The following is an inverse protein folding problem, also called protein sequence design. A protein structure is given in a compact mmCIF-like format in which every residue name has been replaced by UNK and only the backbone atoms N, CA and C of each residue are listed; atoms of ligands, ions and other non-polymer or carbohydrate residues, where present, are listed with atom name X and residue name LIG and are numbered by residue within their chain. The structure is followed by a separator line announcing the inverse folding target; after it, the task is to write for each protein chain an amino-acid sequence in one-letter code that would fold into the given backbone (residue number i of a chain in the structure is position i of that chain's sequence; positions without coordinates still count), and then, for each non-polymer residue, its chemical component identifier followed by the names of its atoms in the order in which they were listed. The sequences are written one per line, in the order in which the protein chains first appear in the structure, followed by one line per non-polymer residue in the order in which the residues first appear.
data_IF_932976917374
#
_entry.id   IF_932976917374
#
_cell.length_a   1.000
_cell.length_b   1.000
_cell.length_c   1.000
_cell.angle_alpha   90.00
_cell.angle_beta   90.00
_cell.angle_gamma   90.00
#
_symmetry.space_group_name_H-M   'P 1'
#
loop_
_entity.id
_entity.type
_entity.pdbx_description
1 polymer ?
#
# COMPACT_ATOMS: atom_id res chain seq x y z
N UNK A 1 17.38 11.87 8.29
CA UNK A 1 17.17 12.09 9.26
C UNK A 1 16.41 11.04 10.26
N UNK A 2 17.31 10.65 11.04
CA UNK A 2 16.67 9.33 11.93
C UNK A 2 15.77 9.75 12.71
N UNK A 3 14.34 8.72 12.62
CA UNK A 3 13.33 8.88 13.91
C UNK A 3 13.53 8.52 15.11
N UNK A 4 14.83 8.07 15.16
CA UNK A 4 14.82 7.63 16.60
C UNK A 4 15.18 8.98 17.82
N UNK A 5 14.24 8.92 18.59
CA UNK A 5 13.89 9.37 19.40
C UNK A 5 12.74 10.87 19.15
N UNK A 6 12.39 11.14 18.14
CA UNK A 6 10.92 11.63 18.09
C UNK A 6 10.16 11.91 19.68
N UNK A 7 10.26 12.56 20.45
CA UNK A 7 9.20 12.56 20.86
C UNK A 7 7.79 12.69 20.33
N UNK A 8 6.47 11.72 20.19
CA UNK A 8 5.38 12.25 19.36
C UNK A 8 4.73 12.85 20.53
N UNK A 9 3.89 13.73 20.20
CA UNK A 9 2.97 14.85 20.47
C UNK A 9 1.77 14.75 20.07
N UNK A 10 1.74 15.30 18.79
CA UNK A 10 0.62 15.10 18.42
C UNK A 10 0.10 13.93 17.45
N UNK A 11 -1.07 12.99 17.89
CA UNK A 11 -1.18 11.60 17.10
C UNK A 11 -2.29 11.91 15.97
N UNK A 12 -2.08 11.48 14.87
CA UNK A 12 -3.05 11.27 14.21
C UNK A 12 -3.76 10.15 13.44
N UNK A 13 -5.71 10.13 13.96
CA UNK A 13 -6.19 9.19 14.20
C UNK A 13 -6.62 9.01 13.09
N UNK A 14 -6.53 7.99 12.04
CA UNK A 14 -6.82 7.33 10.95
C UNK A 14 -8.22 6.24 11.21
N UNK A 15 -10.10 6.31 10.50
CA UNK A 15 -10.48 5.24 10.64
C UNK A 15 -11.37 5.05 9.29
N UNK A 16 -12.06 3.73 8.90
CA UNK A 16 -12.60 3.37 8.23
C UNK A 16 -14.40 3.69 8.49
N UNK A 17 -15.27 4.27 7.91
CA UNK A 17 -16.19 4.12 8.11
C UNK A 17 -17.22 3.42 8.42
N UNK A 18 -16.96 2.24 7.70
CA UNK A 18 -18.20 1.29 7.98
C UNK A 18 -17.98 0.05 8.80
N UNK A 19 -17.47 -0.08 10.04
CA UNK A 19 -17.34 -0.54 11.04
C UNK A 19 -17.58 -0.13 12.44
N UNK A 20 -18.71 -0.34 12.99
CA UNK A 20 -18.83 -0.19 14.87
C UNK A 20 -17.70 0.01 15.63
N UNK A 21 -16.84 -1.82 15.38
CA UNK A 21 -15.41 -2.18 15.93
C UNK A 21 -14.49 -1.70 15.63
N UNK A 22 -14.02 -0.54 14.22
CA UNK A 22 -13.04 0.51 14.46
C UNK A 22 -13.22 2.24 15.16
N UNK A 23 -14.17 2.05 15.16
CA UNK A 23 -15.12 3.08 16.16
C UNK A 23 -14.37 3.14 17.61
N UNK A 24 -14.79 1.72 18.02
CA UNK A 24 -14.32 0.99 19.48
C UNK A 24 -12.73 1.59 19.86
N UNK A 25 -12.35 1.05 18.68
CA UNK A 25 -10.80 0.96 18.53
C UNK A 25 -10.15 2.13 18.78
N UNK A 26 -10.69 2.96 17.85
CA UNK A 26 -10.01 4.35 17.73
C UNK A 26 -10.70 5.41 18.94
N UNK A 27 -11.58 4.88 19.69
CA UNK A 27 -11.90 5.29 21.24
C UNK A 27 -11.25 4.82 22.13
N UNK A 28 -10.56 3.81 22.19
CA UNK A 28 -9.86 3.46 23.16
C UNK A 28 -8.40 3.82 23.11
N UNK A 29 -8.17 3.96 21.82
CA UNK A 29 -6.66 4.66 21.41
C UNK A 29 -6.88 6.52 21.56
N UNK A 30 -7.70 6.98 21.60
CA UNK A 30 -7.86 8.35 21.93
C UNK A 30 -7.72 8.75 23.09
N UNK A 31 -8.96 8.02 24.30
CA UNK A 31 -8.91 8.46 25.76
C UNK A 31 -7.42 7.83 26.14
N UNK A 32 -6.83 6.85 25.66
CA UNK A 32 -5.48 6.22 26.26
C UNK A 32 -4.65 7.86 25.61
N UNK A 33 -4.61 8.10 24.79
CA UNK A 33 -3.76 9.11 24.41
C UNK A 33 -3.72 9.83 25.42
N UNK A 34 -4.94 10.62 25.43
CA UNK A 34 -5.25 12.18 26.17
C UNK A 34 -4.70 11.56 27.75
N UNK A 35 -5.26 10.23 28.32
CA UNK A 35 -4.92 9.99 30.04
C UNK A 35 -3.39 9.79 30.09
N UNK A 36 -2.40 9.82 28.72
CA UNK A 36 -0.74 10.08 28.63
C UNK A 36 -0.45 11.14 28.51
N UNK A 37 -1.20 12.39 28.21
CA UNK A 37 -1.17 13.60 28.18
C UNK A 37 -0.47 14.16 26.25
N UNK A 38 -1.01 13.35 25.48
CA UNK A 38 -0.86 13.62 24.40
C UNK A 38 -1.98 14.12 23.48
N UNK A 39 -1.78 14.76 22.25
CA UNK A 39 -3.20 15.41 21.59
C UNK A 39 -3.45 14.07 20.41
N UNK A 40 -4.35 13.66 20.10
CA UNK A 40 -4.93 13.13 19.78
C UNK A 40 -5.20 14.15 18.28
N UNK A 41 -5.39 13.84 17.31
CA UNK A 41 -5.94 14.59 16.01
C UNK A 41 -6.52 13.82 14.86
N UNK A 42 -8.29 13.90 14.85
CA UNK A 42 -8.50 13.33 13.72
C UNK A 42 -8.45 13.64 12.37
N UNK A 43 -8.75 12.84 11.39
CA UNK A 43 -9.09 12.99 10.12
C UNK A 43 -10.62 12.95 9.96
N UNK A 44 -11.10 14.03 9.09
CA UNK A 44 -12.37 14.78 8.82
C UNK A 44 -13.33 13.57 8.83
N UNK A 45 -13.09 12.37 8.28
CA UNK A 45 -13.49 11.03 8.02
C UNK A 45 -14.11 10.66 8.92
N UNK A 46 -12.74 10.14 9.97
CA UNK A 46 -12.79 9.61 11.27
C UNK A 46 -13.50 10.67 12.32
N UNK A 47 -13.79 11.61 12.08
CA UNK A 47 -13.91 12.22 13.15
C UNK A 47 -15.67 12.69 13.43
N UNK A 48 -16.09 12.02 11.82
CA UNK A 48 -17.69 11.91 11.76
C UNK A 48 -18.18 10.79 12.47
N UNK A 49 -17.03 9.98 12.66
CA UNK A 49 -17.83 8.62 13.17
C UNK A 49 -17.79 8.53 15.23
N UNK A 50 -16.47 9.27 15.66
CA UNK A 50 -16.32 8.84 16.62
C UNK A 50 -17.05 10.09 17.57
N UNK A 51 -17.71 10.02 19.17
CA UNK A 51 -18.37 10.74 19.54
C UNK A 51 -17.43 12.08 20.40
N UNK A 52 -16.30 12.28 20.04
CA UNK A 52 -15.29 13.47 20.10
C UNK A 52 -15.25 14.75 19.32
N UNK A 53 -16.35 15.30 19.84
CA UNK A 53 -16.45 16.70 19.48
C UNK A 53 -15.63 17.68 19.71
N UNK A 54 -14.91 17.91 20.75
CA UNK A 54 -13.85 18.51 21.18
C UNK A 54 -12.48 18.42 20.60
N UNK A 55 -12.53 17.10 19.80
CA UNK A 55 -11.00 16.78 19.26
C UNK A 55 -10.23 17.59 17.95
N UNK A 56 -9.12 18.31 18.42
CA UNK A 56 -9.21 19.14 16.76
C UNK A 56 -9.39 17.76 15.42
N UNK A 57 -9.64 18.47 14.47
CA UNK A 57 -9.96 17.52 13.44
C UNK A 57 -9.02 18.61 11.51
N UNK A 58 -9.08 18.13 11.10
CA UNK A 58 -8.26 18.27 9.51
C UNK A 58 -8.46 17.51 8.78
N UNK A 59 -8.60 17.84 7.30
CA UNK A 59 -8.34 16.73 6.61
C UNK A 59 -7.13 15.94 6.21
N UNK A 60 -7.57 14.94 5.93
CA UNK A 60 -6.71 13.93 5.32
C UNK A 60 -5.80 14.02 4.24
N UNK A 61 -5.49 15.11 3.66
CA UNK A 61 -4.15 15.47 2.87
C UNK A 61 -3.34 16.14 3.38
N UNK A 62 -4.03 17.15 4.76
CA UNK A 62 -3.02 18.27 5.52
C UNK A 62 -2.47 17.66 6.73
N UNK A 63 -3.17 16.03 7.06
CA UNK A 63 -3.02 15.71 8.51
C UNK A 63 -1.37 15.33 8.99
N UNK A 64 -0.45 15.20 7.98
CA UNK A 64 0.64 15.40 7.70
C UNK A 64 1.46 16.00 8.18
N UNK A 65 0.79 17.16 8.32
CA UNK A 65 1.56 18.34 8.71
C UNK A 65 1.63 18.58 9.79
N UNK A 66 0.72 18.65 10.45
CA UNK A 66 0.01 18.92 12.14
C UNK A 66 0.29 18.02 13.12
N UNK A 67 0.98 16.56 12.63
CA UNK A 67 0.71 15.41 13.77
C UNK A 67 2.31 15.02 13.36
N UNK A 68 3.17 14.06 14.55
CA UNK A 68 4.30 13.79 14.53
C UNK A 68 4.23 12.04 13.65
N UNK A 69 2.64 11.05 14.31
CA UNK A 69 2.24 10.11 14.47
C UNK A 69 1.27 9.91 13.68
N UNK A 70 1.06 8.65 13.00
CA UNK A 70 -0.25 8.72 12.54
C UNK A 70 -0.91 6.91 12.60
N UNK A 71 -1.84 6.87 13.61
CA UNK A 71 -2.20 5.28 13.72
C UNK A 71 -3.67 5.20 13.17
N UNK A 72 -3.56 4.36 11.75
CA UNK A 72 -4.35 3.94 10.99
C UNK A 72 -4.79 2.35 11.40
N UNK A 73 -6.38 2.54 12.03
CA UNK A 73 -7.25 1.41 12.54
C UNK A 73 -8.00 1.24 11.15
N UNK A 74 -8.30 -0.22 11.00
CA UNK A 74 -8.46 -0.73 9.73
C UNK A 74 -8.05 -1.90 9.04
N UNK A 75 -7.92 -2.55 8.12
CA UNK A 75 -6.84 -3.33 6.72
C UNK A 75 -5.88 -2.29 6.12
N UNK A 76 -5.41 -3.34 5.37
CA UNK A 76 -4.44 -3.19 4.76
C UNK A 76 -4.43 -1.79 3.66
N UNK A 77 -6.02 -1.92 2.95
CA UNK A 77 -6.78 -1.08 2.69
C UNK A 77 -6.81 0.09 2.70
N UNK A 78 -7.05 0.56 4.20
CA UNK A 78 -6.98 1.83 5.08
C UNK A 78 -5.65 2.12 5.19
N UNK A 79 -4.82 1.52 5.20
CA UNK A 79 -3.38 2.21 4.94
C UNK A 79 -2.93 2.52 4.03
N UNK A 80 -3.22 1.40 2.72
CA UNK A 80 -3.23 1.88 1.52
C UNK A 80 -3.89 3.86 1.39
N UNK A 81 -4.52 3.63 1.74
CA UNK A 81 -5.36 5.23 1.77
C UNK A 81 -4.54 5.97 2.10
N UNK A 82 -4.55 5.87 3.32
CA UNK A 82 -3.45 6.66 4.35
C UNK A 82 -2.45 6.83 3.65
N UNK A 83 -1.50 6.25 3.39
CA UNK A 83 -0.14 5.91 3.03
C UNK A 83 0.10 7.22 1.60
N UNK A 84 -0.52 7.00 0.76
CA UNK A 84 -0.64 8.04 -0.32
C UNK A 84 -0.85 9.74 0.14
N UNK A 85 -1.96 9.96 1.05
CA UNK A 85 -2.26 11.26 1.56
C UNK A 85 -0.67 11.41 2.31
N UNK A 86 -0.14 10.78 3.46
CA UNK A 86 0.88 10.76 3.95
C UNK A 86 2.40 11.64 3.43
N UNK A 87 2.47 10.08 2.77
CA UNK A 87 4.16 10.28 1.99
C UNK A 87 4.85 11.16 1.65
N UNK A 88 3.98 12.54 1.58
CA UNK A 88 4.56 13.45 0.88
C UNK A 88 5.40 14.80 2.71
N UNK A 89 4.76 13.77 3.37
CA UNK A 89 5.08 15.03 5.07
C UNK A 89 6.33 14.12 5.78
N UNK A 90 6.75 12.79 5.06
CA UNK A 90 7.50 11.82 5.92
C UNK A 90 7.21 11.25 7.49
N UNK A 91 5.69 11.78 7.70
CA UNK A 91 5.28 11.32 8.92
C UNK A 91 4.99 9.36 9.11
N UNK A 92 5.82 9.23 10.16
CA UNK A 92 5.37 7.92 10.11
C UNK A 92 4.04 7.29 10.33
N UNK A 93 3.85 5.88 10.03
CA UNK A 93 2.28 5.24 10.70
C UNK A 93 2.51 4.35 11.04
N UNK A 94 1.89 3.68 11.61
CA UNK A 94 1.43 2.25 12.38
C UNK A 94 -0.19 1.89 12.01
N UNK A 95 -0.33 0.84 11.68
CA UNK A 95 -1.28 -0.06 11.01
C UNK A 95 -2.13 -0.86 12.06
N UNK A 96 -2.83 -0.59 12.64
CA UNK A 96 -4.09 -1.20 13.36
C UNK A 96 -4.89 -1.94 13.02
N UNK A 97 -5.02 -3.52 12.90
CA UNK A 97 -5.97 -4.50 12.44
C UNK A 97 -7.15 -4.25 13.03
N UNK A 98 -7.96 -4.43 12.28
CA UNK A 98 -9.71 -4.51 12.81
C UNK A 98 -10.19 -5.99 11.79
N UNK A 99 -9.52 -7.03 11.72
CA UNK A 99 -10.26 -7.88 10.82
C UNK A 99 -9.00 -9.18 10.88
N UNK A 100 -8.79 -9.63 9.67
CA UNK A 100 -7.60 -10.75 9.44
C UNK A 100 -6.71 -9.96 9.61
N UNK A 101 -5.42 -10.13 9.98
CA UNK A 101 -3.95 -9.89 10.27
C UNK A 101 -4.06 -9.54 8.84
N UNK A 102 -2.65 -8.20 8.21
CA UNK A 102 -2.85 -7.74 7.57
C UNK A 102 -1.30 -8.02 7.50
N UNK A 103 -0.61 -7.24 6.07
CA UNK A 103 1.04 -7.44 5.81
C UNK A 103 1.63 -6.23 6.01
N UNK A 104 0.88 -4.83 6.36
CA UNK A 104 0.84 -3.72 6.86
C UNK A 104 0.27 -2.97 8.04
N UNK A 105 -0.54 -3.96 8.58
CA UNK A 105 -2.05 -3.58 10.15
C UNK A 105 -1.48 -5.23 10.69
N UNK A 106 -0.67 -5.26 11.57
CA UNK A 106 0.13 -6.06 12.38
C UNK A 106 -0.31 -5.99 14.09
N UNK A 107 -0.73 -5.29 14.13
CA UNK A 107 -1.04 -4.78 15.61
C UNK A 107 -2.78 -5.05 15.78
N UNK A 108 -2.80 -6.75 16.67
CA UNK A 108 -4.61 -6.96 17.16
C UNK A 108 -4.88 -5.91 18.43
N UNK A 109 -5.93 -5.57 17.94
CA UNK A 109 -7.40 -4.69 18.69
C UNK A 109 -6.87 -4.87 20.49
N UNK A 110 -6.56 -6.70 20.73
CA UNK A 110 -6.69 -7.26 21.92
C UNK A 110 -5.14 -6.19 22.61
N UNK A 111 -4.26 -5.74 21.68
CA UNK A 111 -2.52 -5.50 22.31
C UNK A 111 -2.50 -4.40 21.52
N UNK A 112 -3.10 -3.20 21.34
CA UNK A 112 -2.87 -2.08 20.76
C UNK A 112 -2.34 -1.11 21.63
N UNK A 113 -3.48 -1.24 22.85
CA UNK A 113 -2.37 0.24 23.97
C UNK A 113 -0.87 -0.43 24.32
N UNK A 114 -0.39 -2.00 24.60
CA UNK A 114 0.70 -2.38 25.38
C UNK A 114 1.53 -2.09 23.82
N UNK A 115 1.50 -2.28 22.59
CA UNK A 115 2.61 -2.07 21.35
C UNK A 115 2.61 -0.75 21.57
N UNK A 116 1.01 0.51 21.36
CA UNK A 116 1.61 1.53 21.20
C UNK A 116 2.52 1.93 21.80
N UNK A 117 2.34 2.20 23.40
CA UNK A 117 3.04 2.19 24.33
C UNK A 117 4.97 1.89 24.25
N UNK A 118 4.63 0.66 23.97
CA UNK A 118 6.22 0.63 23.01
C UNK A 118 6.95 1.37 22.27
N UNK A 119 5.85 1.52 20.76
CA UNK A 119 6.66 2.64 20.32
C UNK A 119 6.52 3.78 20.20
N UNK A 120 5.54 4.71 21.11
CA UNK A 120 5.59 5.75 21.88
C UNK A 120 6.75 5.98 22.75
N UNK A 121 7.62 4.72 23.45
CA UNK A 121 8.41 5.36 24.25
C UNK A 121 9.76 4.98 23.39
N UNK A 122 9.52 4.70 21.99
CA UNK A 122 10.98 4.56 20.61
C UNK A 122 10.86 3.35 20.63
N UNK A 123 10.50 2.09 21.12
CA UNK A 123 10.72 0.88 20.83
C UNK A 123 10.19 0.33 19.57
N UNK A 124 10.47 0.27 18.72
CA UNK A 124 9.80 0.37 16.64
C UNK A 124 11.47 -0.15 16.34
N UNK A 125 11.00 -1.40 15.22
CA UNK A 125 11.33 -0.84 13.79
C UNK A 125 10.99 -0.35 12.76
N UNK A 126 11.58 -0.01 12.42
CA UNK A 126 11.23 1.60 11.00
C UNK A 126 11.16 0.86 9.86
N UNK A 127 10.73 0.59 9.41
CA UNK A 127 10.44 -0.02 7.65
C UNK A 127 10.15 0.78 6.76
N UNK A 128 11.24 1.07 6.04
CA UNK A 128 10.70 2.25 4.70
C UNK A 128 10.21 1.77 3.10
N UNK A 129 8.52 2.15 3.12
CA UNK A 129 8.40 1.34 2.02
C UNK A 129 8.50 2.03 0.73
N UNK A 130 8.60 2.30 -0.55
CA UNK A 130 8.86 3.22 -1.59
C UNK A 130 7.48 2.41 -2.13
N UNK A 131 7.24 3.52 -2.87
CA UNK A 131 5.52 3.91 -3.46
C UNK A 131 6.20 3.95 -5.04
N UNK A 132 5.11 4.16 -6.14
CA UNK A 132 5.09 4.54 -7.27
C UNK A 132 4.41 5.12 -7.13
N UNK A 133 5.13 6.12 -8.23
CA UNK A 133 4.30 7.77 -9.21
C UNK A 133 3.70 7.08 -10.43
N UNK A 134 2.76 7.33 -10.59
CA UNK A 134 1.84 6.78 -12.37
C UNK A 134 1.97 8.21 -12.80
N UNK A 135 2.35 8.41 -14.01
CA UNK A 135 1.72 9.15 -14.96
C UNK A 135 1.13 8.69 -16.36
N UNK A 136 -0.19 9.22 -16.34
CA UNK A 136 -1.08 8.77 -17.79
C UNK A 136 -0.27 10.34 -18.89
N UNK A 137 0.14 10.28 -20.11
CA UNK A 137 0.55 11.35 -20.80
C UNK A 137 -0.42 10.74 -22.09
N UNK A 138 -1.09 11.84 -22.75
CA UNK A 138 -1.28 11.86 -24.08
C UNK A 138 -0.93 12.96 -24.68
N UNK A 139 -0.20 12.32 -26.44
CA UNK A 139 0.75 13.58 -26.98
C UNK A 139 1.63 14.36 -26.29
N UNK A 140 2.23 13.76 -25.43
CA UNK A 140 3.31 14.41 -24.34
C UNK A 140 2.76 15.07 -22.96
N UNK A 141 1.17 15.72 -23.12
CA UNK A 141 0.97 16.24 -22.31
C UNK A 141 0.48 15.49 -20.84
N UNK A 142 0.25 15.81 -19.56
CA UNK A 142 0.29 14.97 -18.49
C UNK A 142 -0.75 15.14 -18.30
N UNK A 143 -1.90 13.96 -18.94
CA UNK A 143 -3.48 13.85 -18.66
C UNK A 143 -3.30 13.51 -17.07
N UNK A 144 -3.05 12.40 -16.37
CA UNK A 144 -3.75 12.16 -15.00
C UNK A 144 -2.39 11.33 -14.28
N UNK A 145 -2.11 11.81 -13.18
CA UNK A 145 -1.15 11.37 -12.25
C UNK A 145 -1.54 10.48 -11.13
N UNK A 146 -1.00 9.25 -10.47
CA UNK A 146 -1.69 9.29 -9.23
C UNK A 146 -0.06 8.33 -8.39
N UNK A 147 -0.31 7.78 -7.39
CA UNK A 147 0.70 7.19 -6.10
C UNK A 147 0.26 5.68 -5.78
N UNK A 148 1.26 4.71 -5.90
CA UNK A 148 0.43 3.57 -5.50
C UNK A 148 1.48 2.60 -4.62
N UNK A 149 1.31 2.58 -3.67
CA UNK A 149 1.94 2.21 -2.34
C UNK A 149 2.22 0.02 -2.59
N UNK A 150 1.28 -0.31 -3.48
CA UNK A 150 1.11 -1.88 -3.94
C UNK A 150 1.58 -2.10 -5.44
N UNK A 151 0.66 -1.25 -6.37
CA UNK A 151 0.53 -1.60 -7.78
C UNK A 151 0.27 -0.75 -8.73
N UNK A 152 0.48 -0.95 -10.09
CA UNK A 152 -0.30 0.05 -10.92
C UNK A 152 -0.45 -1.30 -11.52
N UNK A 153 -1.81 -1.26 -12.21
CA UNK A 153 -2.60 -2.15 -12.84
C UNK A 153 -3.06 -1.64 -14.18
N UNK A 154 -2.53 -2.29 -15.30
CA UNK A 154 -3.02 -1.85 -16.39
C UNK A 154 -3.59 -3.66 -16.98
N UNK A 155 -5.31 -2.99 -17.48
CA UNK A 155 -6.15 -3.88 -18.02
C UNK A 155 -7.70 -3.36 -18.94
N UNK A 156 -7.96 -4.46 -19.88
CA UNK A 156 -9.04 -4.24 -19.91
C UNK A 156 -10.32 -3.71 -19.50
N UNK A 157 -10.79 -3.08 -19.69
CA UNK A 157 -12.51 -2.39 -19.28
C UNK A 157 -12.73 -3.95 -18.78
N UNK A 158 -12.91 -4.84 -19.93
CA UNK A 158 -14.17 -5.54 -20.10
C UNK A 158 -12.66 -7.17 -20.36
N UNK A 159 -13.68 -8.61 -20.48
CA UNK A 159 -13.03 -9.70 -20.57
C UNK A 159 -12.29 -9.80 -21.60
N UNK A 160 -11.46 -8.46 -22.30
CA UNK A 160 -10.81 -8.89 -23.72
C UNK A 160 -9.30 -8.62 -23.87
N UNK A 161 -8.50 -8.85 -24.11
CA UNK A 161 -7.16 -8.81 -24.26
C UNK A 161 -7.04 -7.40 -24.74
N UNK A 162 -5.75 -7.17 -24.31
CA UNK A 162 -5.11 -5.74 -24.81
C UNK A 162 -3.76 -5.78 -25.66
N UNK A 163 -3.53 -4.98 -26.48
CA UNK A 163 -2.12 -5.01 -27.05
C UNK A 163 -1.32 -3.54 -26.56
N UNK A 164 -0.21 -4.15 -26.29
CA UNK A 164 0.79 -2.40 -25.41
C UNK A 164 2.15 -3.15 -25.76
N UNK A 165 2.76 -1.94 -26.02
CA UNK A 165 4.11 -2.27 -25.66
C UNK A 165 5.11 -2.17 -24.94
N UNK A 166 5.57 -2.85 -24.00
CA UNK A 166 6.37 -2.10 -22.57
C UNK A 166 7.91 -1.93 -23.02
N UNK A 167 8.35 -0.80 -22.11
CA UNK A 167 9.43 -0.62 -22.67
C UNK A 167 10.39 -0.44 -20.91
N UNK A 168 11.70 -0.41 -20.63
CA UNK A 168 12.12 -0.17 -19.30
C UNK A 168 13.37 0.78 -19.35
N UNK A 169 13.46 1.73 -18.72
CA UNK A 169 14.80 2.37 -19.14
C UNK A 169 14.74 3.15 -20.13
N UNK A 170 13.88 3.23 -21.52
CA UNK A 170 14.30 3.46 -22.48
C UNK A 170 14.31 2.19 -23.75
N UNK A 171 14.38 1.13 -23.09
CA UNK A 171 14.69 -0.12 -23.78
C UNK A 171 13.23 -0.70 -24.15
N UNK A 172 13.09 -1.09 -25.60
CA UNK A 172 11.91 -1.91 -25.99
C UNK A 172 12.01 -3.16 -25.16
N UNK A 173 11.25 -3.77 -24.60
CA UNK A 173 10.89 -5.24 -24.00
C UNK A 173 10.60 -6.09 -25.15
N UNK A 174 9.29 -5.87 -25.12
CA UNK A 174 7.89 -6.89 -25.86
C UNK A 174 6.75 -6.35 -26.32
N UNK A 175 6.12 -6.61 -27.14
CA UNK A 175 4.60 -6.37 -28.00
C UNK A 175 4.17 -7.31 -26.87
N UNK A 176 2.89 -6.98 -26.07
CA UNK A 176 2.14 -8.26 -25.57
C UNK A 176 0.79 -7.89 -26.15
N UNK A 177 0.04 -9.09 -26.27
CA UNK A 177 -1.49 -9.29 -25.94
C UNK A 177 -1.84 -10.57 -25.29
N UNK A 178 -2.63 -9.44 -23.82
CA UNK A 178 -2.91 -10.16 -23.06
C UNK A 178 -4.18 -9.38 -22.05
N UNK A 179 -4.58 -10.18 -20.78
CA UNK A 179 -5.32 -9.22 -20.02
C UNK A 179 -5.21 -7.75 -19.85
N UNK A 180 -3.67 -8.27 -19.44
CA UNK A 180 -3.03 -6.61 -18.64
C UNK A 180 -1.80 -6.83 -18.46
N UNK A 181 -0.89 -6.05 -17.57
CA UNK A 181 -0.26 -5.94 -16.76
C UNK A 181 0.30 -5.67 -15.50
N UNK A 182 0.64 -6.30 -14.34
CA UNK A 182 0.68 -5.70 -12.84
C UNK A 182 2.24 -5.04 -13.04
N UNK A 183 2.37 -4.02 -12.33
CA UNK A 183 3.31 -3.78 -12.42
C UNK A 183 3.31 -3.41 -10.70
N UNK A 184 4.36 -3.97 -10.18
CA UNK A 184 4.15 -4.19 -8.25
C UNK A 184 5.37 -3.64 -7.77
N UNK A 185 5.59 -3.25 -6.17
CA UNK A 185 6.44 -2.82 -5.33
C UNK A 185 6.67 -4.12 -4.99
N UNK A 186 7.89 -4.47 -3.86
CA UNK A 186 7.61 -4.96 -2.96
C UNK A 186 6.71 -5.31 -2.19
N UNK A 187 6.22 -4.25 -1.16
CA UNK A 187 4.73 -4.59 -0.75
C UNK A 187 3.54 -4.54 -1.58
N UNK A 188 3.56 -4.64 -2.77
CA UNK A 188 2.38 -5.21 -3.69
C UNK A 188 2.79 -6.66 -4.07
N UNK A 189 3.69 -6.95 -3.72
CA UNK A 189 3.97 -8.34 -4.50
C UNK A 189 3.54 -9.30 -3.59
N UNK A 190 2.86 -9.08 -2.58
CA UNK A 190 2.09 -10.29 -1.60
C UNK A 190 0.59 -9.46 -1.74
N UNK A 191 -0.25 -8.78 -2.90
CA UNK A 191 -1.25 -8.72 -3.38
C UNK A 191 -1.40 -8.68 -4.41
N UNK A 192 -2.08 -8.48 -5.92
CA UNK A 192 -2.79 -8.58 -7.21
C UNK A 192 -1.63 -9.08 -7.68
N UNK A 193 -0.27 -9.07 -7.43
CA UNK A 193 0.99 -9.68 -8.36
C UNK A 193 1.17 -11.23 -7.67
N UNK A 194 0.72 -11.19 -6.81
CA UNK A 194 0.74 -12.62 -5.74
C UNK A 194 -0.52 -13.46 -6.68
N UNK A 195 -1.61 -13.15 -6.70
CA UNK A 195 -2.61 -13.48 -7.89
C UNK A 195 -2.22 -13.59 -9.20
N UNK A 196 -1.41 -12.94 -9.28
CA UNK A 196 -1.06 -13.28 -10.93
C UNK A 196 -0.02 -14.30 -11.29
N UNK A 197 0.29 -14.48 -10.14
CA UNK A 197 1.67 -15.73 -10.30
C UNK A 197 3.17 -15.16 -10.22
N UNK A 198 3.37 -13.83 -9.79
CA UNK A 198 3.61 -12.82 -9.65
C UNK A 198 5.15 -13.84 -8.38
N UNK A 199 6.33 -13.22 -8.04
CA UNK A 199 7.16 -14.05 -7.20
C UNK A 199 7.48 -12.77 -5.60
N UNK A 200 7.42 -13.66 -4.62
CA UNK A 200 6.98 -12.56 -3.29
C UNK A 200 8.14 -12.07 -3.11
N UNK A 201 8.35 -10.66 -3.11
CA UNK A 201 9.35 -10.06 -2.71
C UNK A 201 9.75 -9.77 -1.22
N UNK A 202 11.00 -9.61 -0.41
CA UNK A 202 10.56 -8.90 0.54
C UNK A 202 10.86 -7.62 0.65
N UNK A 203 9.96 -6.58 1.61
CA UNK A 203 9.58 -5.09 1.53
C UNK A 203 11.03 -4.38 1.51
N UNK A 204 12.10 -5.22 2.09
CA UNK A 204 13.32 -4.29 2.05
C UNK A 204 13.96 -4.22 0.68
N UNK A 205 13.68 -5.24 -0.35
CA UNK A 205 14.17 -5.22 -1.33
C UNK A 205 14.01 -4.05 -2.29
N UNK A 206 15.05 -3.11 -3.13
CA UNK A 206 14.82 -2.23 -4.06
C UNK A 206 14.53 -2.75 -5.65
N UNK A 207 13.24 -3.34 -5.27
CA UNK A 207 12.71 -4.05 -6.88
C UNK A 207 11.76 -3.78 -7.43
N UNK A 208 11.05 -3.90 -8.76
CA UNK A 208 10.09 -3.87 -9.44
C UNK A 208 9.62 -5.41 -9.92
N UNK A 209 8.30 -5.64 -9.56
CA UNK A 209 7.88 -7.00 -10.30
C UNK A 209 7.00 -6.85 -11.41
N UNK A 210 7.51 -7.51 -12.35
CA UNK A 210 6.59 -6.72 -13.91
C UNK A 210 5.58 -8.22 -14.15
N UNK A 211 4.47 -8.31 -13.40
CA UNK A 211 3.67 -9.44 -13.77
C UNK A 211 2.58 -9.64 -14.70
N UNK A 212 2.88 -10.49 -16.10
CA UNK A 212 2.11 -10.66 -16.94
C UNK A 212 0.45 -11.09 -16.38
N UNK A 213 -0.74 -10.76 -16.72
CA UNK A 213 -1.95 -11.20 -16.81
C UNK A 213 -2.10 -12.03 -17.90
N UNK A 214 -2.43 -13.39 -18.11
CA UNK A 214 -2.76 -14.19 -18.74
C UNK A 214 -2.44 -14.12 -20.15
N UNK A 215 -1.07 -13.77 -20.25
CA UNK A 215 -0.38 -13.45 -21.72
C UNK A 215 -1.01 -15.06 -22.75
N UNK A 216 -0.95 -14.45 -23.95
CA UNK A 216 -1.28 -15.23 -25.36
C UNK A 216 -0.08 -15.91 -25.51
N UNK A 217 0.67 -15.58 -25.03
CA UNK A 217 2.40 -15.75 -25.05
C UNK A 217 2.77 -16.74 -24.21
N UNK A 218 3.37 -18.65 -24.31
CA UNK A 218 3.49 -19.40 -23.81
C UNK A 218 4.91 -19.17 -23.15
N UNK A 219 5.75 -18.16 -23.66
CA UNK A 219 6.84 -17.87 -23.42
C UNK A 219 7.08 -16.92 -22.33
N UNK A 220 5.89 -15.76 -22.17
CA UNK A 220 5.41 -14.91 -21.20
C UNK A 220 5.72 -15.35 -19.24
N UNK A 221 7.07 -14.58 -18.80
CA UNK A 221 6.92 -14.73 -17.41
C UNK A 221 7.03 -13.74 -16.53
N UNK A 222 6.49 -13.50 -15.44
CA UNK A 222 7.01 -11.92 -14.31
C UNK A 222 8.64 -11.95 -14.24
N UNK A 223 9.25 -10.81 -14.53
CA UNK A 223 10.38 -10.16 -14.68
C UNK A 223 10.63 -9.33 -13.17
N UNK A 224 11.74 -9.24 -13.02
CA UNK A 224 12.50 -8.66 -11.71
C UNK A 224 13.20 -7.67 -12.14
N UNK A 225 12.91 -6.17 -11.55
CA UNK A 225 13.84 -5.21 -12.61
C UNK A 225 14.37 -4.27 -11.17
N UNK A 226 15.28 -3.56 -11.32
CA UNK A 226 15.98 -2.29 -10.11
C UNK A 226 14.89 -1.17 -9.96
N UNK A 227 15.06 -0.74 -8.59
CA UNK A 227 13.55 -0.47 -7.74
C UNK A 227 13.91 0.78 -8.93
N UNK A 228 14.28 1.43 -9.34
CA UNK A 228 14.95 2.86 -10.05
C UNK A 228 14.59 2.76 -11.34
N UNK A 229 14.48 1.64 -11.75
CA UNK A 229 14.11 1.58 -13.11
C UNK A 229 12.66 2.64 -13.66
N UNK A 230 12.62 3.17 -14.78
CA UNK A 230 11.46 3.81 -14.83
C UNK A 230 10.75 2.91 -16.60
N UNK A 231 9.67 2.39 -16.19
CA UNK A 231 8.58 1.81 -16.96
C UNK A 231 7.69 2.23 -18.06
N UNK A 232 7.62 2.26 -18.95
CA UNK A 232 6.76 3.09 -20.20
C UNK A 232 6.25 1.89 -20.98
N UNK A 233 4.76 2.23 -20.71
CA UNK A 233 4.13 1.25 -21.45
C UNK A 233 3.20 1.95 -22.19
N UNK A 234 3.24 1.98 -23.94
CA UNK A 234 2.37 2.63 -24.70
C UNK A 234 1.33 1.65 -25.26
N UNK A 235 0.04 2.44 -24.96
CA UNK A 235 -1.39 1.61 -25.43
C UNK A 235 -1.79 1.61 -26.95
N UNK A 236 -1.83 0.28 -27.51
CA UNK A 236 -1.82 0.62 -29.22
C UNK A 236 -3.65 0.26 -29.46
N UNK A 237 -4.36 0.50 -30.62
CA UNK A 237 -5.47 0.40 -30.65
C UNK A 237 -6.34 -0.82 -30.07
N UNK A 238 -6.99 -0.75 -29.31
CA UNK A 238 -7.58 -1.93 -29.01
C UNK A 238 -9.31 -1.94 -29.02
N UNK A 239 -9.77 -3.23 -29.11
CA UNK A 239 -11.33 -3.58 -29.50
C UNK A 239 -12.06 -3.20 -28.18
N UNK A 240 -11.22 -2.87 -26.90
CA UNK A 240 -11.41 -2.47 -25.67
C UNK A 240 -10.75 -1.61 -24.71
N UNK A 241 -11.34 -0.64 -24.14
CA UNK A 241 -10.68 0.52 -23.84
C UNK A 241 -9.97 0.15 -22.06
N UNK A 242 -8.32 0.29 -22.98
CA UNK A 242 -7.65 -0.21 -21.86
C UNK A 242 -7.54 0.72 -20.72
N UNK A 243 -7.84 0.47 -19.24
CA UNK A 243 -8.10 1.03 -17.88
C UNK A 243 -6.60 0.80 -17.29
N UNK A 244 -5.91 1.92 -16.32
CA UNK A 244 -5.13 1.56 -15.35
C UNK A 244 -5.08 1.87 -14.03
N UNK A 245 -5.51 1.39 -13.40
CA UNK A 245 -5.43 1.52 -11.36
C UNK A 245 -4.09 1.42 -10.46
N UNK A 246 -4.12 2.59 -9.87
CA UNK A 246 -3.40 2.50 -8.38
C UNK A 246 -3.88 2.07 -7.46
N UNK A 247 -2.97 0.39 -6.87
CA UNK A 247 -4.04 0.14 -5.41
C UNK A 247 -5.52 -0.26 -5.95
N UNK A 248 -5.73 -0.35 -6.92
CA UNK A 248 -7.22 -0.61 -7.05
C UNK A 248 -8.07 0.35 -6.72
N UNK A 249 -7.84 1.78 -6.68
CA UNK A 249 -9.03 2.08 -5.75
C UNK A 249 -9.20 4.16 -6.85
N UNK A 250 -7.75 4.20 -7.60
CA UNK A 250 -8.11 5.31 -8.81
C UNK A 250 -7.71 4.51 -9.94
N UNK A 251 -8.81 4.92 -11.10
CA UNK A 251 -8.79 4.64 -11.80
C UNK A 251 -8.94 5.58 -13.01
N UNK A 252 -8.12 5.70 -14.33
CA UNK A 252 -8.24 6.18 -15.44
C UNK A 252 -8.38 5.45 -17.00
N UNK A 253 -9.08 5.52 -17.60
CA UNK A 253 -9.05 5.16 -19.38
C UNK A 253 -7.99 5.87 -20.17
N UNK A 254 -7.56 4.48 -20.65
CA UNK A 254 -6.18 4.98 -21.96
C UNK A 254 -6.98 5.01 -23.24
N UNK A 255 -6.22 6.26 -23.75
CA UNK A 255 -6.81 6.40 -25.21
C UNK A 255 -5.80 5.88 -26.20
N UNK A 256 -5.91 5.67 -27.80
CA UNK A 256 -5.11 5.21 -28.96
C UNK A 256 -3.58 6.22 -28.46
N UNK A 257 -2.74 5.95 -28.22
CA UNK A 257 -1.24 6.66 -28.29
C UNK A 257 -1.09 7.41 -27.04
N UNK A 258 -2.09 7.20 -25.93
CA UNK A 258 -1.07 7.42 -24.53
C UNK A 258 -0.83 6.21 -23.96
N UNK A 259 0.42 7.26 -23.23
CA UNK A 259 1.41 6.29 -22.75
C UNK A 259 1.72 6.43 -21.53
N UNK A 260 1.78 5.24 -20.35
CA UNK A 260 1.92 5.32 -18.97
C UNK A 260 3.43 5.33 -18.40
N UNK A 261 3.67 6.45 -17.68
CA UNK A 261 5.03 5.93 -17.34
C UNK A 261 4.66 5.85 -16.00
N UNK A 262 5.71 4.83 -14.99
CA UNK A 262 5.65 4.35 -13.82
C UNK A 262 7.05 4.52 -13.37
N UNK A 263 7.58 5.32 -12.33
CA UNK A 263 8.42 5.50 -11.60
C UNK A 263 8.37 5.60 -9.97
N UNK A 264 9.86 5.09 -9.50
CA UNK A 264 9.65 4.84 -7.94
C UNK A 264 9.10 6.80 -7.69
N UNK A 265 8.40 6.88 -6.64
CA UNK A 265 8.26 8.24 -5.87
C UNK A 265 9.08 8.81 -4.96
N UNK A 266 9.69 9.74 -5.28
CA UNK A 266 10.84 10.50 -4.25
C UNK A 266 10.64 10.36 -3.01
N UNK A 267 9.64 10.35 -2.36
CA UNK A 267 9.51 10.12 -0.56
C UNK A 267 8.97 8.19 -0.43
N UNK A 268 9.21 7.85 0.87
CA UNK A 268 9.34 6.82 0.97
C UNK A 268 8.28 6.79 2.24
N UNK A 269 7.01 5.83 2.52
CA UNK A 269 6.16 5.52 3.91
C UNK A 269 7.42 5.31 4.79
N UNK A 270 7.19 5.51 6.05
CA UNK A 270 7.79 5.25 7.03
C UNK A 270 6.35 4.42 7.74
N UNK A 271 6.94 2.88 7.89
CA UNK A 271 6.02 2.09 8.66
C UNK A 271 6.67 1.80 10.44
N UNK A 272 5.91 1.84 11.20
CA UNK A 272 6.78 1.97 12.20
C UNK A 272 5.92 0.25 12.79
N UNK A 273 6.60 -0.71 12.61
CA UNK A 273 6.67 -1.91 13.68
C UNK A 273 6.52 -1.93 15.19
N UNK A 274 6.04 -2.63 16.08
CA UNK A 274 6.53 -2.97 17.44
C UNK A 274 7.46 -4.04 17.50
N UNK A 275 7.89 -4.18 18.73
CA UNK A 275 8.68 -5.31 18.69
C UNK A 275 8.56 -6.93 18.47
N UNK A 276 8.88 -7.25 17.72
CA UNK A 276 8.25 -8.84 17.37
C UNK A 276 8.05 -8.91 16.01
N UNK A 277 7.42 -8.00 14.85
CA UNK A 277 7.47 -7.65 13.69
C UNK A 277 8.46 -9.09 12.92
N UNK A 278 7.68 -10.03 12.48
CA UNK A 278 8.43 -10.85 11.51
C UNK A 278 7.55 -11.06 9.82
N UNK A 279 7.84 -10.27 8.91
CA UNK A 279 7.34 -10.87 7.59
C UNK A 279 7.01 -11.83 7.10
N UNK A 280 8.15 -13.01 7.27
CA UNK A 280 8.14 -14.31 7.39
C UNK A 280 6.84 -15.01 8.20
N UNK A 281 6.03 -14.77 9.21
CA UNK A 281 5.23 -14.97 10.05
C UNK A 281 3.73 -14.50 9.36
N UNK A 282 3.96 -13.25 8.90
CA UNK A 282 2.68 -12.85 8.48
C UNK A 282 2.60 -13.75 6.90
N UNK A 283 3.87 -13.69 6.26
CA UNK A 283 3.66 -14.81 4.59
C UNK A 283 2.65 -16.41 5.24
N UNK A 284 3.53 -16.55 6.70
CA UNK A 284 3.24 -17.97 7.30
C UNK A 284 1.73 -17.96 6.94
N UNK A 285 1.52 -17.00 8.10
CA UNK A 285 -0.15 -17.10 8.74
C UNK A 285 -1.25 -16.71 7.42
N UNK A 286 -1.02 -15.97 6.84
CA UNK A 286 -1.51 -15.45 5.55
C UNK A 286 -1.57 -16.27 4.27
N UNK A 287 -0.61 -17.11 3.66
CA UNK A 287 -0.61 -17.72 2.83
C UNK A 287 -0.60 -19.16 2.93
N UNK A 288 -0.61 -19.65 4.08
CA UNK A 288 -1.25 -20.60 4.64
C UNK A 288 0.16 -21.71 4.38
N UNK A 289 1.42 -21.71 4.16
CA UNK A 289 2.42 -22.51 4.18
C UNK A 289 3.06 -23.18 4.96
N UNK A 290 2.55 -23.13 6.61
CA UNK A 290 2.73 -24.23 7.31
C UNK A 290 1.29 -25.17 7.62
N UNK A 291 0.38 -25.62 7.09
CA UNK A 291 -0.67 -25.61 6.96
C UNK A 291 -0.52 -26.82 6.34
N UNK A 292 0.32 -27.24 5.72
CA UNK A 292 0.29 -28.52 5.37
C UNK A 292 1.44 -29.75 6.43
N UNK A 293 2.10 -29.29 7.55
CA UNK A 293 3.10 -30.19 8.56
C UNK A 293 2.38 -30.44 9.62
N UNK A 294 1.34 -29.21 10.19
CA UNK A 294 0.27 -29.71 11.43
C UNK A 294 -0.52 -31.01 11.17
N UNK A 295 -0.98 -31.31 10.13
CA UNK A 295 -1.86 -32.92 9.58
C UNK A 295 -0.70 -34.13 9.41
N UNK A 296 0.58 -34.44 9.45
CA UNK A 296 1.25 -35.01 9.41
C UNK A 296 1.80 -35.57 11.05
N UNK A 297 2.03 -34.27 11.64
CA UNK A 297 2.02 -35.09 13.31
C UNK A 297 0.92 -35.37 14.46
N UNK A 298 -0.53 -35.00 13.87
CA UNK A 298 -0.94 -35.47 14.42
C UNK A 298 -2.33 -37.27 14.08
N UNK A 299 -0.85 -37.54 13.07
CA UNK A 299 -1.46 -39.04 13.51
C UNK A 299 -0.48 -40.32 13.79
N UNK A 300 0.90 -39.90 14.66
CA UNK A 300 1.81 -40.76 15.01
C UNK A 300 1.61 -41.23 16.68
#
# INVERSE_FOLDING_TARGET
MQISHKNFRNIGLIGRPDKSSVVETISLIHDHLISIGLHPVFDSETAELVPYKNTQTVSRALLGEVVDLVIVVGGDGSLLHAARALVKFNTPVIGVNRGRLGFLTDIKPTEVIFKLDQVLKGQFQLDRRFLFEMEVRSKGDLIYSAIALNDVVLHGKTVHMIDFDLSIDGQHVYRQHSDGLIVSTPTGSTAYALSGGGPILHPSMDAIALVPMHPHTLSSRPIVVGGQSEIKIAVHENRVMPMVSADGQQSVSLGVGDTLHIRKHPYKLNLLHPPGYDFYMACRTKLGWNQGFESLQQQD
#
